data_IF_195310339262
#
_entry.id   IF_195310339262
#
_cell.length_a   1.000
_cell.length_b   1.000
_cell.length_c   1.000
_cell.angle_alpha   90.00
_cell.angle_beta   90.00
_cell.angle_gamma   90.00
#
_symmetry.space_group_name_H-M   'P 1'
#
loop_
_entity.id
_entity.type
_entity.pdbx_description
1 polymer ?
#
# COMPACT_ATOMS: atom_id res chain seq x y z
N UNK A 1 11.45 -9.22 10.58
CA UNK A 1 10.53 -9.39 9.49
C UNK A 1 11.39 -10.67 9.08
N UNK A 2 12.27 -11.42 9.72
CA UNK A 2 12.78 -12.21 9.23
C UNK A 2 12.13 -13.88 8.98
N UNK A 3 10.87 -14.25 9.08
CA UNK A 3 9.88 -14.69 9.38
C UNK A 3 9.02 -15.14 8.28
N UNK A 4 8.78 -13.96 7.35
CA UNK A 4 8.30 -13.94 6.28
C UNK A 4 9.31 -14.13 4.91
N UNK A 5 10.64 -13.87 5.54
CA UNK A 5 11.97 -14.43 4.47
C UNK A 5 11.76 -16.07 4.05
N UNK A 6 11.39 -16.84 3.93
CA UNK A 6 11.26 -18.24 3.91
C UNK A 6 10.37 -18.53 2.98
N UNK A 7 10.75 -19.64 2.19
CA UNK A 7 9.76 -20.55 1.54
C UNK A 7 9.61 -19.63 0.27
N UNK A 8 8.44 -20.05 -0.11
CA UNK A 8 8.48 -18.95 -1.43
C UNK A 8 7.97 -17.68 -1.24
N UNK A 9 7.81 -16.96 0.00
CA UNK A 9 7.63 -15.26 -0.04
C UNK A 9 9.57 -14.80 0.28
N UNK A 10 10.12 -15.41 0.58
CA UNK A 10 11.75 -15.00 0.31
C UNK A 10 11.38 -14.21 -1.01
N UNK A 11 11.79 -12.77 -0.46
CA UNK A 11 12.18 -11.94 -1.82
C UNK A 11 13.23 -11.07 -1.26
N UNK A 12 14.25 -11.15 -2.13
CA UNK A 12 15.42 -10.33 -1.69
C UNK A 12 15.17 -8.94 -1.93
N UNK A 13 15.47 -8.21 -0.51
CA UNK A 13 15.26 -7.15 0.02
C UNK A 13 13.89 -6.59 -0.27
N UNK A 14 12.54 -6.98 0.08
CA UNK A 14 11.61 -6.51 0.03
C UNK A 14 11.63 -5.99 1.36
N UNK A 15 12.16 -6.67 2.12
CA UNK A 15 11.99 -5.99 3.66
C UNK A 15 12.71 -4.34 4.24
N UNK A 16 13.57 -4.51 3.03
CA UNK A 16 13.93 -3.21 3.16
C UNK A 16 13.18 -1.71 3.83
N UNK A 17 13.48 -0.92 4.44
CA UNK A 17 13.00 -0.30 5.40
C UNK A 17 12.44 1.02 4.14
N UNK A 18 13.17 1.02 3.08
CA UNK A 18 13.24 2.17 1.83
C UNK A 18 11.77 1.55 1.00
N UNK A 19 11.74 0.28 0.71
CA UNK A 19 10.99 -0.53 0.09
C UNK A 19 9.74 -0.67 0.31
N UNK A 20 9.48 -0.58 1.96
CA UNK A 20 8.52 -0.94 2.59
C UNK A 20 7.96 0.35 2.56
N UNK A 21 8.21 1.66 2.60
CA UNK A 21 8.15 2.91 3.04
C UNK A 21 7.02 3.63 1.48
N UNK A 22 7.53 3.16 0.44
CA UNK A 22 7.11 3.11 -1.30
C UNK A 22 6.17 2.47 -1.11
N UNK A 23 6.11 1.45 -0.89
CA UNK A 23 5.05 0.90 -1.58
C UNK A 23 3.77 0.51 -0.35
N UNK A 24 3.60 1.04 1.16
CA UNK A 24 3.10 1.53 1.82
C UNK A 24 2.43 3.20 1.33
N UNK A 25 3.24 3.80 0.62
CA UNK A 25 2.72 5.00 0.08
C UNK A 25 2.11 4.71 -1.09
N UNK A 26 2.18 4.32 -1.80
CA UNK A 26 1.46 3.42 -2.98
C UNK A 26 0.26 2.65 -1.92
N UNK A 27 -0.16 2.21 -1.63
CA UNK A 27 -1.06 1.23 -1.35
C UNK A 27 -1.82 2.25 -0.38
N UNK A 28 -1.40 3.12 0.81
CA UNK A 28 -2.44 4.01 1.23
C UNK A 28 -2.97 5.15 0.42
N UNK A 29 -2.23 5.69 -0.63
CA UNK A 29 -2.37 6.82 -1.15
C UNK A 29 -3.54 6.21 -2.18
N UNK A 30 -3.51 5.29 -2.93
CA UNK A 30 -4.40 4.21 -3.71
C UNK A 30 -5.59 4.05 -3.18
N UNK A 31 -5.75 4.05 -1.49
CA UNK A 31 -7.20 3.77 -0.46
C UNK A 31 -7.91 5.20 -0.66
N UNK A 32 -6.81 6.06 -0.61
CA UNK A 32 -7.07 7.44 -0.41
C UNK A 32 -7.57 8.48 -1.31
N UNK A 33 -6.98 7.92 -2.27
CA UNK A 33 -7.70 8.54 -3.55
C UNK A 33 -8.86 7.57 -4.15
N UNK A 34 -9.34 6.62 -3.82
CA UNK A 34 -10.20 5.84 -3.94
C UNK A 34 -11.09 6.14 -3.07
N UNK A 35 -11.13 6.65 -1.96
CA UNK A 35 -11.86 7.27 -0.92
C UNK A 35 -12.83 8.59 -1.39
N UNK A 36 -11.68 9.02 -1.81
CA UNK A 36 -11.88 10.87 -1.73
C UNK A 36 -12.99 10.51 -3.59
N UNK A 37 -12.66 9.92 -4.88
CA UNK A 37 -13.42 9.43 -5.37
C UNK A 37 -14.69 8.75 -4.84
N UNK A 38 -14.78 7.76 -4.61
CA UNK A 38 -16.09 7.67 -4.17
C UNK A 38 -16.56 8.88 -3.49
N UNK A 39 -16.47 9.88 -2.73
CA UNK A 39 -16.71 10.61 -2.16
C UNK A 39 -17.85 11.63 -2.99
N UNK A 40 -16.74 12.31 -4.24
CA UNK A 40 -16.89 13.27 -5.06
C UNK A 40 -17.96 12.39 -6.26
N UNK A 41 -18.10 10.80 -6.79
CA UNK A 41 -19.37 10.08 -7.40
C UNK A 41 -19.99 9.68 -6.73
N UNK A 42 -20.16 8.99 -5.93
CA UNK A 42 -21.14 8.23 -4.91
C UNK A 42 -21.92 9.49 -4.21
N UNK A 43 -21.85 10.44 -3.60
CA UNK A 43 -22.21 11.09 -3.05
C UNK A 43 -22.28 12.76 -3.15
N UNK A 44 -22.79 13.51 -2.74
CA UNK A 44 -22.81 14.84 -3.39
C UNK A 44 -21.86 15.81 -2.02
N UNK A 45 -20.82 15.35 -2.06
CA UNK A 45 -19.69 16.21 -1.41
C UNK A 45 -19.30 17.17 -2.04
N UNK A 46 -20.10 18.26 -1.96
CA UNK A 46 -19.71 19.57 -2.40
C UNK A 46 -20.81 20.95 -2.50
#
# INVERSE_FOLDING_TARGET
>A
MSDLNRGIMKFEGADKPAIVAISAFLVLGSIVALIIWALKVAYVVG
#
